data_IF_167936351108
#
_entry.id   IF_167936351108
#
_cell.length_a   1.000
_cell.length_b   1.000
_cell.length_c   1.000
_cell.angle_alpha   90.00
_cell.angle_beta   90.00
_cell.angle_gamma   90.00
#
_symmetry.space_group_name_H-M   'P 1'
#
loop_
_entity.id
_entity.type
_entity.pdbx_description
1 polymer ?
#
# COMPACT_ATOMS: atom_id res chain seq x y z
N UNK A 1 -13.25 -4.89 -9.56
CA UNK A 1 -13.26 -3.65 -10.24
C UNK A 1 -12.33 -2.70 -9.02
N UNK A 2 -10.86 -2.25 -9.26
CA UNK A 2 -10.89 -1.56 -8.50
C UNK A 2 -11.74 -0.07 -8.23
N UNK A 3 -12.18 0.21 -7.26
CA UNK A 3 -13.30 1.25 -6.65
C UNK A 3 -12.22 2.18 -5.43
N UNK A 4 -11.87 1.59 -4.79
CA UNK A 4 -10.48 2.62 -3.85
C UNK A 4 -9.16 2.42 -3.73
N UNK A 5 -8.39 3.24 -3.91
CA UNK A 5 -6.80 2.88 -3.10
C UNK A 5 -6.86 2.75 -2.07
N UNK A 6 -6.03 2.76 -0.74
CA UNK A 6 -5.99 2.72 0.90
C UNK A 6 -4.33 2.70 0.73
N UNK A 7 -4.08 4.17 1.40
CA UNK A 7 -2.54 3.56 1.73
C UNK A 7 -2.26 4.95 3.59
N UNK A 8 -1.26 4.18 3.91
CA UNK A 8 -1.16 4.89 5.06
C UNK A 8 -0.02 6.08 5.17
N UNK A 9 0.40 6.54 3.73
CA UNK A 9 1.28 7.94 3.32
C UNK A 9 2.43 7.97 3.90
N UNK A 10 2.87 6.83 4.28
CA UNK A 10 4.23 6.65 3.68
C UNK A 10 5.22 7.44 2.43
N UNK A 11 6.31 7.69 2.85
CA UNK A 11 7.01 7.67 1.56
C UNK A 11 7.38 6.14 0.93
N UNK A 12 7.90 5.87 -0.14
CA UNK A 12 7.81 4.80 -0.85
C UNK A 12 6.58 4.17 -1.56
N UNK A 13 6.49 2.79 -0.88
CA UNK A 13 5.05 2.07 -1.76
C UNK A 13 3.79 3.50 -1.03
N UNK A 14 3.65 3.38 0.10
CA UNK A 14 2.32 4.24 0.16
C UNK A 14 2.42 5.41 -0.99
N UNK A 15 2.79 6.75 -0.75
CA UNK A 15 2.94 7.35 -1.52
C UNK A 15 2.87 6.79 -3.02
N UNK A 16 3.74 6.31 -3.39
CA UNK A 16 3.36 5.68 -4.92
C UNK A 16 1.95 5.24 -5.35
N UNK A 17 1.48 4.35 -4.41
CA UNK A 17 0.26 3.56 -4.34
C UNK A 17 -0.83 5.40 -4.17
N UNK A 18 -0.98 6.23 -4.03
CA UNK A 18 -1.70 7.15 -4.14
C UNK A 18 -1.28 7.85 -4.85
N UNK A 19 0.21 8.74 -5.31
CA UNK A 19 0.12 8.94 -6.54
C UNK A 19 -0.55 8.47 -7.75
N UNK A 20 -0.85 6.71 -8.20
CA UNK A 20 -0.85 6.15 -9.06
C UNK A 20 -2.30 6.26 -9.27
N UNK A 21 -2.96 6.51 -7.79
CA UNK A 21 -4.43 6.20 -8.03
C UNK A 21 -5.08 7.50 -8.49
N UNK A 22 -4.65 8.60 -7.93
CA UNK A 22 -4.34 10.13 -8.40
C UNK A 22 -4.44 9.94 -9.92
N UNK A 23 -3.15 10.11 -10.53
CA UNK A 23 -3.30 9.95 -11.97
C UNK A 23 -4.10 8.91 -12.38
N UNK A 24 -4.60 7.90 -12.46
CA UNK A 24 -5.90 7.49 -12.81
C UNK A 24 -7.10 7.42 -12.77
N UNK A 25 -7.11 8.30 -11.66
CA UNK A 25 -8.51 8.71 -11.40
C UNK A 25 -8.86 7.95 -10.79
N UNK A 26 -8.79 7.18 -10.01
CA UNK A 26 -8.93 5.91 -8.93
C UNK A 26 -9.48 6.68 -7.35
N UNK A 27 -10.64 6.80 -6.91
CA UNK A 27 -10.85 7.14 -5.40
C UNK A 27 -9.46 6.64 -4.67
N UNK A 28 -9.40 7.57 -3.91
CA UNK A 28 -7.83 7.22 -2.84
C UNK A 28 -8.34 7.86 -1.13
N UNK A 29 -7.39 7.41 -0.34
CA UNK A 29 -7.82 7.60 0.93
C UNK A 29 -6.93 7.05 1.98
N UNK A 30 -7.44 6.40 3.02
CA UNK A 30 -6.76 6.10 4.36
C UNK A 30 -6.39 6.51 5.21
N UNK A 31 -5.43 5.92 6.39
CA UNK A 31 -5.37 6.39 7.78
C UNK A 31 -3.97 6.35 7.62
N UNK A 32 -3.42 7.68 8.42
CA UNK A 32 -2.51 8.20 8.66
C UNK A 32 -2.33 8.37 10.06
N UNK A 33 -1.29 8.47 10.87
CA UNK A 33 -0.66 8.69 11.84
C UNK A 33 -1.09 10.78 12.45
N UNK A 34 -1.33 10.77 13.95
CA UNK A 34 -1.67 12.12 13.65
C UNK A 34 -1.19 12.86 13.36
N UNK A 35 -0.52 14.14 13.17
CA UNK A 35 -0.23 15.59 12.43
C UNK A 35 0.45 14.72 10.92
N UNK A 36 -0.15 13.89 10.39
CA UNK A 36 0.26 13.34 8.90
C UNK A 36 1.48 13.04 8.69
N UNK A 37 1.96 12.45 9.90
CA UNK A 37 3.62 12.07 10.40
C UNK A 37 4.04 11.00 9.36
N UNK A 38 5.15 11.31 8.22
CA UNK A 38 5.91 10.42 7.35
C UNK A 38 7.40 10.53 8.46
N UNK A 39 7.85 9.85 7.33
CA UNK A 39 9.86 10.28 7.58
C UNK A 39 10.11 11.36 6.77
N UNK A 40 9.54 12.01 6.24
CA UNK A 40 9.82 13.24 5.42
C UNK A 40 9.21 14.70 5.95
N UNK A 41 8.59 14.08 6.98
CA UNK A 41 7.51 15.37 8.12
C UNK A 41 6.35 15.34 7.55
N UNK A 42 5.57 16.36 7.63
CA UNK A 42 4.06 16.27 7.05
C UNK A 42 3.85 16.18 6.05
N UNK A 43 2.75 14.60 5.50
CA UNK A 43 2.24 14.61 4.40
C UNK A 43 1.39 15.85 3.76
N UNK A 44 1.85 16.39 2.68
CA UNK A 44 1.15 17.00 1.78
C UNK A 44 -0.76 16.96 1.69
N UNK A 45 -1.17 18.09 1.69
CA UNK A 45 -2.91 18.27 1.68
C UNK A 45 -3.30 17.20 0.53
N UNK A 46 -2.68 17.34 -0.66
CA UNK A 46 -3.11 16.71 -1.88
C UNK A 46 -3.83 15.25 -1.62
N UNK A 47 -2.81 14.59 -0.98
CA UNK A 47 -3.59 13.10 -0.63
C UNK A 47 -4.75 12.94 0.48
N UNK A 48 -5.82 12.38 0.02
CA UNK A 48 -7.33 12.63 1.04
C UNK A 48 -6.89 11.86 2.44
N UNK A 49 -6.30 11.65 2.96
CA UNK A 49 -6.12 10.69 4.33
C UNK A 49 -6.58 11.43 5.04
N UNK A 50 -7.55 10.21 6.53
CA UNK A 50 -7.90 10.58 7.43
C UNK A 50 -7.02 10.36 8.26
N UNK A 51 -6.37 11.30 9.38
CA UNK A 51 -5.46 11.39 10.68
C UNK A 51 -6.63 10.10 11.80
N UNK A 52 -5.42 9.19 12.15
CA UNK A 52 -5.99 8.50 13.65
C UNK A 52 -5.59 9.43 14.70
N UNK A 53 -6.31 9.51 15.43
CA UNK A 53 -6.22 10.15 17.28
C UNK A 53 -5.01 9.78 17.61
N UNK A 54 -3.95 8.70 16.95
CA UNK A 54 -2.83 8.76 17.60
C UNK A 54 -1.58 8.64 16.64
N UNK A 55 -0.12 9.12 17.13
CA UNK A 55 0.78 9.11 16.51
C UNK A 55 1.35 7.70 15.72
N UNK A 56 0.91 6.62 16.35
CA UNK A 56 1.22 5.30 16.18
C UNK A 56 1.33 4.93 14.57
N UNK A 57 2.25 4.86 14.17
CA UNK A 57 2.19 3.61 12.99
C UNK A 57 2.27 2.41 12.97
N UNK A 58 1.89 1.78 14.09
CA UNK A 58 1.12 0.08 13.67
C UNK A 58 -0.51 0.74 13.76
N UNK A 59 -1.26 1.42 14.86
CA UNK A 59 -2.53 1.55 14.56
C UNK A 59 -3.14 2.15 13.31
N UNK A 60 -2.11 2.85 12.12
CA UNK A 60 -2.48 3.36 10.97
C UNK A 60 -2.52 2.13 10.59
N UNK A 61 -1.50 1.19 10.47
CA UNK A 61 -1.47 0.49 9.31
C UNK A 61 -2.13 -0.93 9.77
N UNK A 62 -2.97 -0.86 11.08
CA UNK A 62 -3.79 -1.94 11.20
C UNK A 62 -4.99 -1.90 10.98
N UNK A 63 -5.43 -0.78 11.59
CA UNK A 63 -6.79 0.29 10.47
C UNK A 63 -6.78 0.33 8.91
N UNK A 64 -5.82 0.29 8.13
CA UNK A 64 -6.16 0.60 6.70
C UNK A 64 -5.95 -1.15 6.64
N UNK A 65 -5.51 -1.98 7.50
CA UNK A 65 -5.93 -3.31 6.83
C UNK A 65 -7.34 -3.80 6.80
N UNK A 66 -7.89 -3.47 8.04
CA UNK A 66 -9.26 -3.98 8.72
C UNK A 66 -9.86 -2.78 7.71
N UNK A 67 -10.00 -1.67 7.03
CA UNK A 67 -10.97 -1.03 6.49
C UNK A 67 -10.56 -1.28 5.05
N UNK A 68 -10.05 -2.24 4.41
CA UNK A 68 -9.95 -2.91 3.34
C UNK A 68 -10.49 -4.04 3.02
N UNK A 69 -10.56 -4.75 2.21
CA UNK A 69 -10.93 -6.18 1.49
C UNK A 69 -9.68 -6.80 1.36
N UNK A 70 -8.87 -6.28 0.37
CA UNK A 70 -7.05 -6.99 0.43
C UNK A 70 -6.30 -6.18 0.87
N UNK A 71 -4.94 -6.59 1.56
CA UNK A 71 -4.07 -6.05 1.26
C UNK A 71 -2.71 -6.49 0.27
N UNK A 72 -2.24 -5.59 -0.46
CA UNK A 72 -0.96 -5.82 -1.53
C UNK A 72 0.48 -5.23 -0.84
N UNK A 73 1.26 -5.70 -0.60
CA UNK A 73 2.52 -5.24 0.21
C UNK A 73 3.45 -5.47 -1.10
N UNK A 74 4.48 -4.63 -1.37
CA UNK A 74 5.07 -4.43 -2.46
C UNK A 74 6.70 -4.24 -1.80
N UNK A 75 7.29 -4.91 -1.50
CA UNK A 75 9.01 -4.88 -0.92
C UNK A 75 9.84 -5.05 -2.59
N UNK A 76 11.48 -5.10 -2.06
CA UNK A 76 12.32 -5.77 -2.68
C UNK A 76 13.15 -6.64 -1.62
N UNK A 77 13.00 -7.69 -1.98
CA UNK A 77 13.39 -9.06 -0.64
C UNK A 77 12.72 -9.27 0.60
N UNK A 78 12.77 -9.66 1.00
CA UNK A 78 11.80 -10.27 2.57
C UNK A 78 11.15 -9.35 3.27
N UNK A 79 10.06 -9.73 3.46
CA UNK A 79 9.49 -8.62 4.35
C UNK A 79 9.93 -8.39 5.74
N UNK A 80 10.56 -7.07 6.15
CA UNK A 80 10.90 -6.71 7.44
C UNK A 80 9.74 -5.36 8.26
N UNK A 81 10.42 -5.94 9.06
CA UNK A 81 9.90 -3.78 10.00
C UNK A 81 8.46 -4.11 9.38
N UNK A 82 7.89 -2.34 9.31
CA UNK A 82 6.10 -1.81 9.01
C UNK A 82 5.63 -3.10 8.37
N UNK A 83 6.66 -3.80 7.16
CA UNK A 83 5.44 -4.00 6.04
C UNK A 83 5.56 -5.56 6.71
N UNK A 84 6.42 -6.26 7.38
CA UNK A 84 6.01 -7.54 7.97
C UNK A 84 5.22 -7.43 8.97
N UNK A 85 5.09 -6.26 10.13
CA UNK A 85 3.80 -6.08 10.52
C UNK A 85 2.46 -6.04 9.83
N UNK A 86 2.29 -5.46 8.85
CA UNK A 86 1.14 -5.49 7.60
C UNK A 86 0.83 -6.83 7.51
N UNK A 87 2.03 -7.45 6.84
CA UNK A 87 1.26 -8.63 6.71
C UNK A 87 0.67 -9.47 7.58
N UNK A 88 1.51 -9.39 9.17
CA UNK A 88 0.79 -9.96 10.41
C UNK A 88 -0.43 -9.79 10.75
N UNK A 89 -0.69 -8.24 10.53
CA UNK A 89 -2.07 -7.93 10.68
C UNK A 89 -3.15 -8.06 9.87
N UNK A 90 -2.90 -8.27 8.82
CA UNK A 90 -3.64 -8.92 7.66
C UNK A 90 -4.09 -10.26 8.15
N UNK A 91 -3.39 -10.97 8.69
CA UNK A 91 -3.81 -12.96 8.81
C UNK A 91 -4.20 -12.75 10.18
N UNK A 92 -3.66 -11.43 11.28
CA UNK A 92 -5.24 -11.12 12.42
C UNK A 92 -6.09 -11.22 11.96
N UNK A 93 -6.61 -10.38 11.36
CA UNK A 93 -7.95 -9.82 10.58
C UNK A 93 -8.58 -10.59 9.74
N UNK A 94 -8.38 -11.74 9.62
CA UNK A 94 -8.57 -13.06 8.61
C UNK A 94 -8.74 -11.78 6.61
N UNK A 95 -7.89 -10.72 6.81
CA UNK A 95 -7.49 -10.42 5.78
C UNK A 95 -6.93 -10.96 4.48
N UNK A 96 -7.46 -10.87 2.84
CA UNK A 96 -6.42 -11.52 2.21
C UNK A 96 -5.50 -10.62 1.69
N UNK A 97 -4.05 -11.24 1.98
CA UNK A 97 -2.92 -10.75 1.65
C UNK A 97 -1.75 -11.13 0.54
N UNK A 98 -1.14 -10.80 -0.10
CA UNK A 98 -0.39 -10.99 -1.15
C UNK A 98 0.91 -10.58 -1.28
N UNK A 99 1.79 -10.33 -1.00
CA UNK A 99 2.89 -9.97 -1.02
C UNK A 99 3.90 -10.01 -2.53
N UNK A 100 4.42 -8.92 -3.60
CA UNK A 100 5.26 -9.05 -4.02
C UNK A 100 6.29 -8.86 -3.90
N UNK A 101 7.42 -9.63 -4.07
CA UNK A 101 8.66 -9.78 -4.17
C UNK A 101 9.05 -9.18 -5.68
N UNK A 102 9.55 -7.27 -5.46
CA UNK A 102 9.86 -6.66 -7.18
C UNK A 102 11.44 -6.99 -7.37
N UNK A 103 12.11 -7.94 -6.66
CA UNK A 103 13.32 -8.34 -6.67
C UNK A 103 13.42 -9.31 -7.23
N UNK A 104 12.80 -10.38 -7.30
CA UNK A 104 12.81 -11.74 -7.83
C UNK A 104 11.44 -11.70 -8.84
N UNK A 105 10.64 -11.24 -9.08
CA UNK A 105 9.50 -11.46 -9.84
C UNK A 105 9.59 -10.48 -10.38
N UNK A 106 9.50 -10.47 -12.13
CA UNK A 106 9.84 -9.68 -12.81
C UNK A 106 8.29 -8.66 -13.28
N UNK A 107 7.97 -7.36 -13.94
CA UNK A 107 6.55 -6.54 -13.75
C UNK A 107 5.44 -7.11 -14.26
N UNK A 108 5.48 -8.30 -15.67
CA UNK A 108 4.58 -8.84 -16.29
C UNK A 108 4.30 -10.05 -15.30
N UNK A 109 5.11 -10.87 -14.77
CA UNK A 109 4.35 -11.58 -13.35
C UNK A 109 3.78 -11.07 -12.47
N UNK A 110 4.52 -10.19 -11.78
CA UNK A 110 3.63 -9.19 -10.61
C UNK A 110 2.30 -9.18 -11.18
N UNK A 111 2.26 -8.19 -12.34
CA UNK A 111 0.79 -7.70 -12.93
C UNK A 111 0.03 -8.55 -12.95
N UNK A 112 0.27 -10.14 -13.76
CA UNK A 112 -0.42 -11.15 -13.58
C UNK A 112 -1.37 -11.64 -12.10
N UNK A 113 -0.47 -12.18 -11.05
CA UNK A 113 -0.17 -12.40 -10.01
C UNK A 113 -1.41 -11.46 -9.34
N UNK A 114 -1.07 -10.30 -9.41
CA UNK A 114 -1.87 -8.97 -8.51
C UNK A 114 -3.30 -9.32 -9.23
N UNK A 115 -3.48 -9.23 -10.25
CA UNK A 115 -4.53 -9.14 -10.97
C UNK A 115 -5.51 -10.65 -10.74
N UNK A 116 -5.00 -11.18 -10.85
CA UNK A 116 -5.45 -12.71 -10.77
C UNK A 116 -5.84 -12.91 -9.16
N UNK A 117 -5.19 -12.66 -8.23
CA UNK A 117 -5.19 -12.27 -7.09
C UNK A 117 -6.62 -11.34 -6.48
N UNK A 118 -6.72 -9.91 -7.10
CA UNK A 118 -7.76 -9.08 -6.70
C UNK A 118 -8.88 -9.80 -7.62
N UNK A 119 -8.74 -10.29 -8.35
CA UNK A 119 -10.12 -10.78 -9.28
C UNK A 119 -10.61 -12.31 -8.46
N UNK A 120 -10.13 -13.61 -7.89
CA UNK A 120 -10.48 -14.34 -7.41
C UNK A 120 -11.27 -13.99 -5.94
N UNK A 121 -10.40 -12.78 -5.16
CA UNK A 121 -10.92 -12.29 -3.89
C UNK A 121 -12.24 -11.65 -4.04
N UNK A 122 -12.09 -10.86 -5.36
CA UNK A 122 -13.46 -9.59 -5.09
C UNK A 122 -13.18 -8.65 -4.85
N UNK A 123 -12.16 -8.07 -4.61
CA UNK A 123 -11.59 -6.89 -4.13
C UNK A 123 -11.64 -5.27 -5.18
N UNK A 124 -12.17 -4.93 -3.87
CA UNK A 124 -12.63 -3.62 -4.47
C UNK A 124 -11.80 -2.37 -3.65
N UNK A 125 -11.43 -2.37 -2.33
CA UNK A 125 -10.78 -1.06 -1.45
C UNK A 125 -9.78 -2.27 -1.17
N UNK A 126 -8.67 -2.12 -2.59
CA UNK A 126 -6.99 -2.32 -2.30
C UNK A 126 -6.45 -1.20 -1.26
N UNK A 127 -5.74 -1.88 -0.27
CA UNK A 127 -4.87 -1.50 0.73
C UNK A 127 -3.51 -1.64 0.32
N UNK A 128 -2.60 -0.81 -0.26
CA UNK A 128 -1.32 -0.81 -0.63
C UNK A 128 -0.38 -0.34 -0.16
N UNK A 129 0.88 -1.36 0.68
CA UNK A 129 1.93 -0.93 1.77
C UNK A 129 2.74 -1.81 1.19
N UNK A 130 4.41 -1.46 2.35
CA UNK A 130 5.74 -1.72 2.24
C UNK A 130 6.23 -1.25 2.73
N UNK A 131 7.90 -1.30 1.85
CA UNK A 131 8.77 -0.22 2.66
C UNK A 131 9.04 1.30 2.56
N UNK A 132 9.62 2.27 3.52
CA UNK A 132 9.89 3.38 3.26
C UNK A 132 10.96 3.99 2.25
N UNK A 133 10.79 5.14 1.89
CA UNK A 133 12.07 5.29 0.61
C UNK A 133 13.46 5.28 1.26
N UNK A 134 13.49 5.50 2.70
CA UNK A 134 15.35 5.44 3.40
C UNK A 134 15.46 3.94 3.58
N UNK A 135 14.59 3.11 3.37
CA UNK A 135 15.00 1.62 3.42
C UNK A 135 14.93 0.90 2.08
N UNK A 136 14.21 1.47 0.82
CA UNK A 136 15.30 1.10 -0.40
C UNK A 136 14.53 2.65 -1.17
N UNK A 137 15.45 3.28 -1.78
CA UNK A 137 14.88 4.58 -2.78
C UNK A 137 14.07 4.28 -4.37
N UNK A 138 14.85 2.83 -4.53
CA UNK A 138 13.80 2.29 -6.04
C UNK A 138 12.48 2.10 -6.17
N UNK A 139 12.05 1.69 -4.53
CA UNK A 139 10.98 1.09 -4.14
C UNK A 139 9.65 2.19 -4.94
N UNK A 140 9.69 3.10 -4.48
CA UNK A 140 8.87 4.64 -4.98
C UNK A 140 8.37 3.88 -6.57
N UNK A 141 9.21 3.96 -7.55
CA UNK A 141 8.90 4.13 -8.55
C UNK A 141 9.01 2.75 -9.84
N UNK A 142 9.25 1.52 -8.92
CA UNK A 142 8.83 0.14 -8.83
C UNK A 142 7.57 -0.37 -8.75
N UNK A 143 6.68 0.04 -7.98
CA UNK A 143 5.63 0.21 -7.39
C UNK A 143 4.92 1.16 -7.88
N UNK A 144 4.87 2.43 -8.76
CA UNK A 144 4.38 3.09 -9.32
C UNK A 144 4.22 2.52 -10.81
N UNK A 145 5.25 2.22 -11.48
CA UNK A 145 5.88 1.36 -12.42
C UNK A 145 4.84 0.25 -12.86
N UNK A 146 4.68 -0.50 -11.84
CA UNK A 146 3.99 -1.88 -11.19
C UNK A 146 2.55 -1.57 -11.26
N UNK A 147 2.08 -0.71 -10.72
CA UNK A 147 0.54 -0.64 -9.78
C UNK A 147 -0.33 -0.05 -11.11
N UNK A 148 0.94 0.86 -12.21
CA UNK A 148 -0.09 1.42 -13.41
C UNK A 148 -0.14 0.37 -14.08
N UNK A 149 0.40 -0.48 -14.22
CA UNK A 149 0.41 -1.92 -15.39
C UNK A 149 -0.60 -2.60 -14.65
N UNK A 150 -0.72 -2.70 -13.25
CA UNK A 150 -1.73 -3.91 -12.76
C UNK A 150 -3.46 -3.27 -13.24
N UNK A 151 -3.62 -1.67 -12.87
CA UNK A 151 -4.39 -0.93 -12.87
C UNK A 151 -5.13 0.02 -14.38
N UNK A 152 -4.04 0.04 -14.73
CA UNK A 152 -4.52 0.66 -16.09
C UNK A 152 -4.46 -0.52 -16.95
#
# INVERSE_FOLDING_TARGET
>A
MISKIISGGQTGVDQAALDVAIALGIPHGGWIPKGRKTENGALPDKYRLKEMPTSSYAKRTEQNVIDSEGTLIISLGPLTGGSELTHKTAMLHDRPCLHIDLGTLNTLQAVKTVRSWIVSYGIEILNIAGPRASENPEIYDMTAKTLKAVLG
#
